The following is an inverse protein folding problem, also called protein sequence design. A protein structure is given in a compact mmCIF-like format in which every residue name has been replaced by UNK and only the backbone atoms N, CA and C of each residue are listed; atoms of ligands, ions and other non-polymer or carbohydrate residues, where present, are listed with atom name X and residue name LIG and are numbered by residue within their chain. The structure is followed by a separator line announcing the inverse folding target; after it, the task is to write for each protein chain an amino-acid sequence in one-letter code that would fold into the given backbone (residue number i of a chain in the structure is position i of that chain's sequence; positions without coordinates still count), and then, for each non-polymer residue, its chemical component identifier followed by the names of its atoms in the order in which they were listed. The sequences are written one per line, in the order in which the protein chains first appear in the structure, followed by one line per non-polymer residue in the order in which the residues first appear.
data_IF_208239716910
#
_entry.id   IF_208239716910
#
_cell.length_a   1.000
_cell.length_b   1.000
_cell.length_c   1.000
_cell.angle_alpha   90.00
_cell.angle_beta   90.00
_cell.angle_gamma   90.00
#
_symmetry.space_group_name_H-M   'P 1'
#
loop_
_entity.id
_entity.type
_entity.pdbx_description
1 polymer ?
#
# COMPACT_ATOMS: atom_id res chain seq x y z
N UNK A 1 72.01 -23.53 -42.85
CA UNK A 1 70.58 -24.60 -42.98
C UNK A 1 69.44 -23.76 -42.30
N UNK A 2 69.41 -22.57 -42.17
CA UNK A 2 68.40 -21.87 -43.89
C UNK A 2 67.02 -22.43 -43.50
N UNK A 3 66.19 -21.96 -43.02
CA UNK A 3 64.67 -21.20 -43.71
C UNK A 3 64.18 -20.47 -43.50
N UNK A 4 64.16 -19.26 -44.11
CA UNK A 4 63.36 -18.11 -43.76
C UNK A 4 62.62 -18.34 -44.42
N UNK A 5 61.51 -17.79 -43.73
CA UNK A 5 60.19 -17.74 -44.29
C UNK A 5 59.53 -16.67 -44.75
N UNK A 6 59.14 -16.30 -46.28
CA UNK A 6 58.93 -15.38 -46.16
C UNK A 6 57.49 -14.64 -46.18
N UNK A 7 57.50 -13.47 -45.63
CA UNK A 7 56.62 -12.70 -45.74
C UNK A 7 55.68 -12.25 -47.14
N UNK A 8 54.79 -12.26 -47.32
CA UNK A 8 53.84 -11.80 -48.23
C UNK A 8 53.43 -10.42 -48.51
N UNK A 9 53.85 -9.89 -48.93
CA UNK A 9 53.20 -8.48 -48.81
C UNK A 9 52.42 -7.74 -49.92
N UNK A 10 51.50 -7.45 -49.85
CA UNK A 10 50.18 -7.16 -50.77
C UNK A 10 48.88 -7.65 -51.06
N UNK A 11 48.35 -7.75 -50.05
CA UNK A 11 47.00 -8.32 -49.87
C UNK A 11 46.05 -7.02 -50.15
N UNK A 12 45.65 -6.73 -51.31
CA UNK A 12 45.48 -5.30 -51.94
C UNK A 12 43.43 -5.43 -50.98
N UNK A 13 43.70 -4.15 -50.16
CA UNK A 13 42.91 -3.75 -49.24
C UNK A 13 41.22 -3.40 -50.02
N UNK A 14 40.52 -4.73 -50.76
CA UNK A 14 39.03 -4.34 -50.64
C UNK A 14 38.47 -3.25 -49.08
N UNK A 15 38.42 -2.23 -49.74
CA UNK A 15 37.40 -1.97 -48.74
C UNK A 15 35.99 -2.23 -48.84
N UNK A 16 35.74 -3.23 -47.81
CA UNK A 16 34.76 -3.96 -47.40
C UNK A 16 33.91 -2.44 -47.03
N UNK A 17 33.10 -1.47 -47.62
CA UNK A 17 32.10 -0.62 -47.22
C UNK A 17 31.44 -1.38 -45.97
N UNK A 18 31.88 -0.70 -44.75
CA UNK A 18 31.55 -1.09 -43.25
C UNK A 18 29.79 -0.85 -43.45
N UNK A 19 29.25 -1.81 -44.04
CA UNK A 19 27.93 -1.86 -44.49
C UNK A 19 27.34 -1.76 -42.20
N UNK A 20 27.15 -0.42 -42.60
CA UNK A 20 26.05 0.21 -41.04
C UNK A 20 25.49 -0.58 -40.73
N UNK A 21 25.50 -1.96 -39.41
CA UNK A 21 24.31 -2.88 -39.12
C UNK A 21 23.54 -2.09 -38.86
N UNK A 22 22.51 -2.24 -39.76
CA UNK A 22 21.28 -2.28 -40.10
C UNK A 22 20.76 -1.94 -38.62
N UNK A 23 20.13 -0.73 -37.75
CA UNK A 23 19.54 -0.30 -36.51
C UNK A 23 18.10 -1.29 -36.62
N UNK A 24 18.51 -2.51 -36.20
CA UNK A 24 17.15 -3.15 -35.91
C UNK A 24 15.77 -1.96 -35.46
N UNK A 25 15.10 -2.85 -36.48
CA UNK A 25 13.90 -1.57 -36.53
C UNK A 25 13.16 -2.19 -35.43
N UNK A 26 12.68 -0.55 -34.67
CA UNK A 26 12.00 -0.83 -33.50
C UNK A 26 11.31 -2.20 -33.29
N UNK A 27 10.81 -3.22 -32.69
CA UNK A 27 10.17 -3.82 -32.72
C UNK A 27 9.13 -3.18 -32.60
N UNK A 28 7.64 -3.20 -33.53
CA UNK A 28 6.59 -2.98 -32.73
C UNK A 28 6.24 -2.99 -31.54
N UNK A 29 5.92 -2.15 -30.71
CA UNK A 29 5.40 -2.30 -29.24
C UNK A 29 3.49 -3.52 -29.52
N UNK A 30 4.22 -4.43 -29.20
CA UNK A 30 3.30 -6.01 -29.18
C UNK A 30 1.96 -5.30 -28.64
N UNK A 31 0.79 -4.20 -29.08
CA UNK A 31 -0.23 -3.80 -28.70
C UNK A 31 -0.78 -5.14 -27.77
N UNK A 32 -0.96 -6.35 -28.71
CA UNK A 32 -1.62 -7.32 -27.88
C UNK A 32 -0.85 -8.70 -26.53
N UNK A 33 0.25 -7.88 -26.21
CA UNK A 33 0.89 -8.50 -25.40
C UNK A 33 0.01 -8.37 -23.88
N UNK A 34 -0.24 -9.51 -23.19
CA UNK A 34 -1.09 -10.28 -22.52
C UNK A 34 -0.91 -9.42 -20.93
N UNK A 35 0.33 -8.78 -21.18
CA UNK A 35 0.81 -7.81 -19.95
C UNK A 35 0.44 -5.92 -20.43
N UNK A 36 0.48 -5.97 -21.43
CA UNK A 36 0.25 -4.25 -21.55
C UNK A 36 -0.59 -4.14 -22.45
N UNK A 37 -1.89 -4.65 -22.40
CA UNK A 37 -3.52 -4.04 -22.85
C UNK A 37 -4.08 -3.59 -21.34
N UNK A 38 -4.43 -2.74 -21.91
CA UNK A 38 -5.65 -1.31 -21.22
C UNK A 38 -6.53 -2.64 -20.14
N UNK A 39 -7.27 -3.32 -21.31
CA UNK A 39 -8.32 -4.30 -20.87
C UNK A 39 -7.96 -5.22 -20.18
N UNK A 40 -6.94 -5.91 -19.56
CA UNK A 40 -6.20 -6.56 -19.04
C UNK A 40 -6.66 -5.79 -17.30
N UNK A 41 -6.73 -4.62 -17.09
CA UNK A 41 -7.37 -3.85 -15.72
C UNK A 41 -8.58 -4.26 -15.79
N UNK A 42 -9.70 -3.96 -16.41
CA UNK A 42 -10.95 -4.10 -16.63
C UNK A 42 -10.89 -5.92 -16.24
N UNK A 43 -10.37 -6.70 -16.57
CA UNK A 43 -10.17 -8.16 -16.21
C UNK A 43 -9.94 -8.27 -15.22
N UNK A 44 -8.71 -8.12 -14.74
CA UNK A 44 -8.73 -8.12 -13.33
C UNK A 44 -9.81 -7.20 -11.73
N UNK A 45 -10.30 -6.66 -11.74
CA UNK A 45 -11.29 -5.75 -11.66
C UNK A 45 -12.88 -6.92 -11.48
N UNK A 46 -13.00 -7.02 -12.34
CA UNK A 46 -14.24 -8.22 -12.83
C UNK A 46 -13.63 -9.62 -11.90
N UNK A 47 -13.01 -10.18 -12.09
CA UNK A 47 -11.76 -11.09 -11.37
C UNK A 47 -11.80 -10.91 -9.81
N UNK A 48 -11.17 -9.41 -9.17
CA UNK A 48 -11.23 -9.01 -7.57
C UNK A 48 -12.69 -8.95 -7.11
N UNK A 49 -13.53 -8.28 -8.35
CA UNK A 49 -15.13 -8.34 -7.71
C UNK A 49 -15.83 -9.66 -7.54
N UNK A 50 -15.55 -10.70 -8.26
CA UNK A 50 -16.05 -12.22 -8.66
C UNK A 50 -15.89 -12.88 -7.34
N UNK A 51 -14.22 -13.00 -7.00
CA UNK A 51 -13.19 -13.52 -5.83
C UNK A 51 -13.88 -12.88 -4.53
N UNK A 52 -14.02 -11.47 -4.35
CA UNK A 52 -14.61 -11.07 -3.29
C UNK A 52 -15.94 -11.44 -2.79
N UNK A 53 -17.00 -11.38 -3.56
CA UNK A 53 -18.22 -12.53 -3.70
C UNK A 53 -17.80 -13.82 -3.46
N UNK A 54 -16.67 -14.59 -3.94
CA UNK A 54 -16.32 -15.79 -3.43
C UNK A 54 -16.45 -15.92 -2.20
N UNK A 55 -15.44 -15.36 -1.95
CA UNK A 55 -15.22 -15.44 -0.37
C UNK A 55 -15.99 -14.79 0.66
N UNK A 56 -16.89 -13.89 0.33
CA UNK A 56 -18.15 -13.79 1.43
C UNK A 56 -19.25 -14.72 1.39
N UNK A 57 -19.02 -15.64 0.26
CA UNK A 57 -20.02 -16.85 0.02
C UNK A 57 -19.50 -18.19 0.85
N UNK A 58 -17.96 -17.97 1.03
CA UNK A 58 -17.08 -19.11 1.42
C UNK A 58 -17.52 -18.65 3.11
N UNK A 59 -17.37 -17.41 3.48
CA UNK A 59 -17.24 -17.21 4.93
C UNK A 59 -18.52 -17.72 5.56
N UNK A 60 -19.48 -17.00 5.22
CA UNK A 60 -20.76 -17.55 5.21
C UNK A 60 -21.44 -19.02 5.12
N UNK A 61 -20.60 -19.88 4.62
CA UNK A 61 -20.89 -21.27 4.49
C UNK A 61 -20.03 -21.63 4.85
N UNK A 62 -19.00 -21.41 5.92
CA UNK A 62 -17.47 -21.95 6.91
C UNK A 62 -18.52 -22.96 7.37
N UNK A 63 -17.65 -24.16 7.68
CA UNK A 63 -17.80 -25.13 8.26
C UNK A 63 -17.90 -25.06 9.96
N UNK A 64 -16.79 -24.42 10.28
CA UNK A 64 -17.09 -23.65 11.62
C UNK A 64 -18.04 -22.51 11.99
N UNK A 65 -19.14 -23.30 12.75
CA UNK A 65 -20.33 -22.39 13.68
C UNK A 65 -19.55 -21.21 14.08
N UNK A 66 -18.93 -21.25 14.41
CA UNK A 66 -17.98 -20.30 15.17
C UNK A 66 -17.53 -19.02 14.26
N UNK A 67 -16.85 -19.57 13.13
CA UNK A 67 -16.61 -17.93 12.13
C UNK A 67 -17.68 -17.66 11.16
N UNK A 68 -18.45 -18.45 11.01
CA UNK A 68 -19.81 -18.02 10.42
C UNK A 68 -20.68 -16.94 11.39
N UNK A 69 -20.80 -17.38 12.67
CA UNK A 69 -21.52 -16.80 13.29
C UNK A 69 -20.89 -15.23 13.76
N UNK A 70 -19.52 -14.93 13.70
CA UNK A 70 -19.17 -13.96 14.25
C UNK A 70 -18.97 -13.21 12.95
N UNK A 71 -18.62 -13.73 11.66
CA UNK A 71 -18.76 -12.81 10.38
C UNK A 71 -20.26 -12.41 10.10
N UNK A 72 -21.28 -13.34 10.38
CA UNK A 72 -22.41 -12.52 10.16
C UNK A 72 -23.00 -11.77 11.28
N UNK A 73 -22.37 -11.73 12.53
CA UNK A 73 -22.00 -10.47 13.73
C UNK A 73 -21.76 -9.20 13.29
N UNK A 74 -20.56 -9.18 12.01
CA UNK A 74 -20.23 -7.89 11.39
C UNK A 74 -21.09 -7.17 11.08
N UNK A 75 -21.12 -5.74 11.35
CA UNK A 75 -21.85 -4.62 10.04
C UNK A 75 -21.12 -4.87 8.94
N UNK A 76 -22.09 -4.27 7.65
CA UNK A 76 -21.30 -4.74 6.31
C UNK A 76 -20.00 -3.79 6.12
N UNK A 77 -19.53 -2.67 6.99
CA UNK A 77 -18.39 -2.44 6.50
C UNK A 77 -17.10 -2.98 7.23
N UNK A 78 -17.81 -4.25 8.11
CA UNK A 78 -16.92 -4.38 8.83
C UNK A 78 -16.36 -5.89 8.09
N UNK A 79 -17.14 -6.82 7.61
CA UNK A 79 -17.39 -7.87 7.01
C UNK A 79 -16.75 -7.15 5.42
N UNK A 80 -16.74 -6.47 4.68
CA UNK A 80 -15.44 -5.65 3.77
C UNK A 80 -14.29 -5.85 3.99
N UNK A 81 -13.95 -4.96 5.08
CA UNK A 81 -12.81 -5.00 5.88
C UNK A 81 -12.53 -6.48 5.72
N UNK A 82 -12.69 -7.73 6.58
CA UNK A 82 -12.49 -8.85 6.54
C UNK A 82 -12.60 -9.57 4.68
N UNK A 83 -12.98 -9.09 4.04
CA UNK A 83 -12.96 -9.77 2.86
C UNK A 83 -11.71 -9.14 2.16
N UNK A 84 -11.73 -8.04 2.24
CA UNK A 84 -10.02 -7.37 1.94
C UNK A 84 -9.21 -8.04 1.83
N UNK A 85 -9.06 -8.49 3.45
CA UNK A 85 -7.83 -8.78 4.23
C UNK A 85 -7.24 -10.41 3.70
N UNK A 86 -8.44 -10.69 2.91
CA UNK A 86 -8.48 -12.38 2.77
C UNK A 86 -7.91 -12.00 1.47
N UNK A 87 -8.51 -11.33 0.60
CA UNK A 87 -8.27 -11.05 -1.19
C UNK A 87 -6.77 -10.26 -0.88
N UNK A 88 -6.35 -9.55 -0.12
CA UNK A 88 -4.94 -9.15 0.03
C UNK A 88 -4.34 -10.27 0.54
N UNK A 89 -4.26 -11.07 1.29
CA UNK A 89 -3.66 -11.76 1.69
C UNK A 89 -3.00 -13.18 0.56
N UNK A 90 -4.21 -13.33 -0.30
CA UNK A 90 -4.19 -13.83 -1.61
C UNK A 90 -3.82 -13.41 -2.45
N UNK A 91 -3.93 -12.23 -2.95
CA UNK A 91 -3.69 -11.68 -4.04
C UNK A 91 -1.84 -11.10 -3.90
N UNK A 92 -1.33 -10.77 -2.74
CA UNK A 92 0.08 -10.68 -1.95
C UNK A 92 0.87 -11.69 -2.60
N UNK A 93 0.27 -12.79 -2.30
CA UNK A 93 0.89 -14.22 -2.08
C UNK A 93 1.10 -14.47 -3.34
N UNK A 94 0.32 -14.44 -4.30
CA UNK A 94 -0.01 -14.97 -5.88
C UNK A 94 1.39 -14.36 -6.14
N UNK A 95 1.42 -12.59 -6.05
CA UNK A 95 2.22 -11.58 -6.33
C UNK A 95 3.73 -12.07 -5.84
N UNK A 96 3.61 -12.57 -4.23
CA UNK A 96 5.22 -12.91 -3.98
C UNK A 96 6.14 -14.01 -4.49
N UNK A 97 5.28 -15.28 -5.12
CA UNK A 97 5.64 -15.95 -5.78
C UNK A 97 5.93 -15.59 -7.03
N UNK A 98 5.48 -15.07 -7.75
CA UNK A 98 6.03 -14.78 -9.55
C UNK A 98 7.01 -13.42 -9.07
N UNK A 99 6.84 -13.00 -8.17
CA UNK A 99 8.30 -11.75 -8.06
C UNK A 99 9.41 -12.72 -7.66
N UNK A 100 9.34 -13.50 -6.56
CA UNK A 100 10.47 -14.36 -6.19
C UNK A 100 10.94 -15.26 -7.49
N UNK A 101 9.85 -15.59 -8.36
CA UNK A 101 10.53 -16.55 -9.55
C UNK A 101 11.23 -15.69 -10.68
N UNK A 102 10.48 -14.42 -11.36
CA UNK A 102 10.91 -13.19 -11.64
C UNK A 102 12.84 -12.25 -11.40
N UNK A 103 12.52 -12.56 -10.40
CA UNK A 103 13.57 -11.44 -9.67
C UNK A 103 15.15 -12.61 -9.45
N UNK A 104 14.65 -13.98 -9.50
CA UNK A 104 16.26 -14.79 -9.10
C UNK A 104 17.28 -14.54 -9.94
N UNK A 105 16.76 -14.05 -11.19
CA UNK A 105 18.10 -13.54 -12.20
C UNK A 105 18.67 -12.50 -11.89
N UNK A 106 17.47 -11.27 -11.42
CA UNK A 106 17.41 -9.88 -11.59
C UNK A 106 18.61 -9.84 -10.66
N UNK A 107 18.08 -10.06 -9.25
CA UNK A 107 18.39 -9.97 -7.77
C UNK A 107 20.32 -10.18 -7.71
N UNK A 108 19.89 -11.71 -8.02
CA UNK A 108 21.47 -12.45 -7.55
C UNK A 108 22.72 -12.51 -8.47
N UNK A 109 22.23 -12.46 -9.99
CA UNK A 109 23.28 -12.82 -11.16
C UNK A 109 23.56 -11.66 -11.51
N UNK A 110 23.06 -10.11 -11.13
CA UNK A 110 23.88 -9.26 -11.52
C UNK A 110 23.76 -9.01 -13.16
N UNK A 111 23.29 -9.75 -13.65
CA UNK A 111 23.19 -9.93 -15.12
C UNK A 111 22.25 -8.66 -15.71
N UNK A 112 23.34 -8.20 -17.01
CA UNK A 112 22.16 -7.18 -17.30
C UNK A 112 21.58 -7.40 -18.55
N UNK A 113 20.86 -9.21 -18.64
CA UNK A 113 20.34 -9.78 -19.32
C UNK A 113 19.14 -10.64 -18.46
N UNK A 114 18.16 -10.81 -18.78
CA UNK A 114 17.24 -11.43 -17.83
C UNK A 114 16.10 -12.38 -19.40
N UNK A 115 15.46 -13.75 -19.02
CA UNK A 115 14.80 -14.21 -20.01
C UNK A 115 13.37 -13.61 -20.14
N UNK A 116 12.75 -13.39 -20.81
CA UNK A 116 11.37 -12.69 -21.11
C UNK A 116 10.26 -13.55 -20.27
N UNK A 117 10.31 -14.61 -20.19
CA UNK A 117 9.31 -15.20 -19.22
C UNK A 117 9.50 -15.03 -17.61
N UNK A 118 10.96 -14.47 -17.15
CA UNK A 118 11.02 -13.96 -15.69
C UNK A 118 10.82 -12.38 -16.10
N UNK A 119 10.80 -11.56 -17.08
CA UNK A 119 10.46 -10.09 -17.02
C UNK A 119 8.14 -9.94 -17.10
N UNK A 120 8.23 -11.05 -18.08
CA UNK A 120 6.66 -11.30 -17.45
C UNK A 120 5.80 -11.57 -16.05
N UNK A 121 6.68 -12.78 -15.22
CA UNK A 121 6.19 -12.63 -14.44
C UNK A 121 6.74 -11.53 -13.32
N UNK A 122 7.50 -10.68 -13.43
CA UNK A 122 7.79 -9.58 -12.65
C UNK A 122 6.68 -8.45 -13.15
N UNK A 123 6.22 -8.24 -14.44
CA UNK A 123 5.03 -7.37 -15.08
C UNK A 123 4.22 -7.90 -14.38
N UNK A 124 3.83 -8.84 -14.50
CA UNK A 124 2.56 -9.65 -13.61
C UNK A 124 2.45 -9.52 -12.07
N UNK A 125 3.39 -9.38 -11.16
CA UNK A 125 3.59 -9.78 -10.10
C UNK A 125 2.68 -8.08 -9.32
N UNK A 126 4.16 -6.87 -10.00
CA UNK A 126 3.70 -5.41 -9.94
C UNK A 126 2.49 -5.22 -10.06
N UNK A 127 2.19 -5.78 -11.32
CA UNK A 127 0.69 -5.06 -11.55
C UNK A 127 -0.40 -5.34 -11.23
N UNK A 128 -0.12 -6.90 -10.41
CA UNK A 128 -1.53 -7.47 -9.88
C UNK A 128 -1.60 -6.28 -8.57
N UNK A 129 -0.17 -6.31 -8.04
CA UNK A 129 0.21 -5.56 -6.59
C UNK A 129 -0.54 -4.15 -6.81
N UNK A 130 -0.57 -3.76 -7.71
CA UNK A 130 -0.95 -1.74 -8.16
C UNK A 130 -2.78 -2.07 -8.33
N UNK A 131 -3.23 -3.13 -9.32
CA UNK A 131 -4.15 -3.59 -9.36
C UNK A 131 -4.95 -3.86 -8.24
N UNK A 132 -4.65 -4.94 -6.94
CA UNK A 132 -4.62 -5.21 -5.71
C UNK A 132 -5.09 -3.85 -4.81
N UNK A 133 -4.56 -2.75 -5.06
CA UNK A 133 -4.12 -1.80 -4.17
C UNK A 133 -5.46 -0.91 -4.58
N UNK A 134 -5.22 -0.19 -5.68
CA UNK A 134 -6.35 0.11 -6.45
C UNK A 134 -7.93 -0.23 -6.38
N UNK A 135 -8.33 -1.38 -6.20
CA UNK A 135 -9.22 -2.28 -6.20
C UNK A 135 -9.34 -2.11 -4.12
N UNK A 136 -8.76 -2.70 -3.45
CA UNK A 136 -9.23 -1.67 -2.21
C UNK A 136 -9.14 -0.22 -1.80
N UNK A 137 -8.73 0.56 -2.59
CA UNK A 137 -8.92 2.10 -2.69
C UNK A 137 -10.47 2.33 -3.24
N UNK A 138 -10.86 1.37 -3.94
CA UNK A 138 -12.01 1.34 -4.40
C UNK A 138 -13.35 1.09 -3.43
N UNK A 139 -13.61 -0.51 -2.85
CA UNK A 139 -14.31 -1.53 -2.41
C UNK A 139 -14.22 -0.64 -0.59
N UNK A 140 -12.88 -0.31 -0.31
CA UNK A 140 -13.29 0.11 1.51
C UNK A 140 -13.14 1.19 0.94
N UNK A 141 -14.85 1.54 2.08
CA UNK A 141 -15.63 3.15 1.93
C UNK A 141 -14.81 4.08 2.88
N UNK A 142 -14.06 3.30 4.17
CA UNK A 142 -12.79 4.15 4.95
C UNK A 142 -11.50 3.99 5.36
N UNK A 143 -10.78 4.70 4.57
CA UNK A 143 -9.33 4.21 4.64
C UNK A 143 -8.43 5.55 5.60
N UNK A 144 -6.98 4.68 6.47
CA UNK A 144 -6.73 5.70 7.41
C UNK A 144 -5.86 6.41 6.21
N UNK A 145 -5.04 7.52 6.49
CA UNK A 145 -4.19 8.34 5.40
C UNK A 145 -2.65 7.56 5.86
N UNK A 146 -2.21 6.97 7.02
CA UNK A 146 -0.64 6.31 6.44
C UNK A 146 -1.53 5.03 5.48
N UNK A 147 -2.19 4.21 5.70
CA UNK A 147 -2.60 3.07 4.40
C UNK A 147 -2.68 4.37 2.86
N UNK A 148 -3.98 4.94 2.81
CA UNK A 148 -3.82 5.76 1.65
C UNK A 148 -2.47 6.00 1.37
N UNK A 149 -1.55 6.86 1.60
CA UNK A 149 -0.12 7.07 1.54
C UNK A 149 0.77 6.08 1.29
N UNK A 150 0.77 4.69 1.72
CA UNK A 150 1.46 3.38 1.39
C UNK A 150 0.94 2.86 0.12
N UNK A 151 -0.49 2.69 -0.54
CA UNK A 151 -0.86 2.64 -1.65
C UNK A 151 -0.37 3.35 -2.71
N UNK A 152 -1.04 4.57 -2.20
CA UNK A 152 -0.86 5.82 -3.65
C UNK A 152 0.90 5.85 -4.03
N UNK A 153 1.65 6.04 -3.22
CA UNK A 153 3.14 5.93 -3.04
C UNK A 153 3.79 4.98 -3.67
N UNK A 154 3.39 3.17 -3.26
CA UNK A 154 3.43 2.47 -4.40
C UNK A 154 2.98 2.34 -5.76
N UNK A 155 1.35 2.40 -5.83
CA UNK A 155 1.35 2.32 -7.13
C UNK A 155 2.10 3.38 -7.90
N UNK A 156 2.41 4.36 -7.58
CA UNK A 156 2.86 5.80 -8.26
C UNK A 156 4.63 4.93 -8.52
N UNK A 157 5.06 4.10 -7.82
CA UNK A 157 6.28 3.57 -7.62
C UNK A 157 6.51 2.76 -8.93
N UNK A 158 5.60 2.04 -9.10
CA UNK A 158 5.11 0.80 -9.58
C UNK A 158 4.95 1.47 -11.06
N UNK A 159 4.51 2.58 -11.34
CA UNK A 159 4.05 3.20 -12.57
C UNK A 159 5.34 3.43 -13.64
N UNK A 160 5.96 4.19 -12.56
CA UNK A 160 6.91 5.19 -13.07
C UNK A 160 7.77 4.18 -12.89
N UNK A 161 8.46 2.91 -12.33
CA UNK A 161 9.56 1.89 -12.80
C UNK A 161 9.59 1.25 -13.75
N UNK A 162 7.68 1.13 -14.12
CA UNK A 162 7.59 0.41 -15.61
C UNK A 162 7.74 1.12 -16.69
N UNK A 163 7.30 2.65 -16.31
CA UNK A 163 7.18 3.80 -17.84
C UNK A 163 8.58 4.10 -18.25
N UNK A 164 9.55 4.04 -16.93
CA UNK A 164 10.92 4.17 -17.05
C UNK A 164 11.78 2.92 -17.88
N UNK A 165 11.35 1.55 -17.31
CA UNK A 165 11.47 0.84 -18.16
C UNK A 165 11.40 0.36 -19.74
N UNK A 166 10.12 0.90 -20.13
CA UNK A 166 9.41 0.53 -21.01
C UNK A 166 9.86 1.79 -22.04
N UNK A 167 10.18 3.00 -21.51
CA UNK A 167 11.37 3.72 -22.35
C UNK A 167 12.42 4.16 -22.87
N UNK A 168 13.37 3.47 -21.76
CA UNK A 168 14.58 2.90 -22.13
C UNK A 168 15.49 1.79 -22.45
N UNK A 169 14.31 0.61 -22.07
CA UNK A 169 14.47 -0.67 -22.31
C UNK A 169 15.33 -1.02 -20.71
N UNK A 170 16.00 -0.33 -20.18
CA UNK A 170 17.47 -0.39 -19.18
C UNK A 170 16.93 -1.58 -18.12
N UNK A 171 17.24 -2.47 -17.67
CA UNK A 171 16.75 -3.57 -16.82
C UNK A 171 17.19 -2.57 -15.16
N UNK A 172 18.26 -1.96 -15.13
CA UNK A 172 17.80 -1.11 -13.99
C UNK A 172 16.44 -0.88 -12.69
N UNK A 173 16.29 -0.21 -14.14
CA UNK A 173 14.39 0.20 -13.60
C UNK A 173 13.56 -0.84 -12.84
N UNK A 174 13.27 -1.92 -13.97
CA UNK A 174 12.47 -2.96 -13.30
C UNK A 174 13.44 -4.03 -12.03
N UNK A 175 14.73 -3.95 -11.88
CA UNK A 175 15.26 -4.19 -10.67
C UNK A 175 15.25 -3.24 -9.54
N UNK A 176 15.15 -2.19 -9.55
CA UNK A 176 14.92 -1.32 -8.85
C UNK A 176 13.39 -1.51 -8.37
N UNK A 177 12.46 -1.33 -9.34
CA UNK A 177 11.16 -2.00 -9.14
C UNK A 177 10.50 -3.15 -8.48
N UNK A 178 11.63 -3.96 -8.54
CA UNK A 178 11.41 -5.69 -7.94
C UNK A 178 11.81 -5.27 -6.61
N UNK A 179 12.53 -4.76 -6.70
CA UNK A 179 13.14 -4.58 -4.88
C UNK A 179 11.86 -3.90 -4.91
N UNK A 180 11.89 -2.62 -4.71
CA UNK A 180 10.12 -1.69 -3.96
C UNK A 180 9.05 -2.85 -4.06
N UNK A 181 8.45 -3.60 -4.59
CA UNK A 181 7.80 -4.34 -4.88
C UNK A 181 7.53 -5.53 -3.57
N UNK A 182 8.86 -5.37 -3.01
CA UNK A 182 8.72 -6.50 -1.46
C UNK A 182 7.87 -5.79 -0.94
N UNK A 183 7.75 -4.16 -0.54
CA UNK A 183 7.52 -3.55 0.51
C UNK A 183 5.57 -3.79 0.57
N UNK A 184 5.20 -4.62 -0.16
CA UNK A 184 4.26 -4.57 -0.88
C UNK A 184 4.03 -6.14 -0.40
N UNK A 185 4.57 -7.41 -0.72
CA UNK A 185 4.68 -8.60 -0.68
C UNK A 185 5.30 -8.98 0.25
N UNK A 186 5.46 -8.15 1.09
CA UNK A 186 5.81 -9.14 2.52
C UNK A 186 4.48 -8.76 4.09
N UNK A 187 3.41 -8.37 3.33
CA UNK A 187 2.08 -7.79 4.31
C UNK A 187 1.16 -8.40 4.96
N UNK A 188 1.57 -9.77 4.04
CA UNK A 188 0.52 -10.96 3.89
C UNK A 188 0.42 -11.39 5.91
N UNK A 189 1.41 -11.25 6.72
CA UNK A 189 1.06 -11.36 7.83
C UNK A 189 0.63 -10.54 8.74
N UNK A 190 0.32 -9.43 8.25
CA UNK A 190 -0.48 -7.90 8.94
C UNK A 190 -1.94 -8.38 8.47
N UNK A 191 -1.95 -8.88 7.32
CA UNK A 191 -3.37 -9.13 6.71
C UNK A 191 -4.11 -10.18 7.22
N UNK A 192 -3.13 -11.62 7.47
CA UNK A 192 -3.56 -12.59 8.25
C UNK A 192 -4.02 -12.03 9.64
N UNK A 193 -3.13 -11.37 10.58
CA UNK A 193 -3.48 -10.75 12.03
C UNK A 193 -4.56 -10.00 12.35
N UNK A 194 -4.61 -9.19 11.03
CA UNK A 194 -6.09 -8.03 11.14
C UNK A 194 -7.73 -9.39 10.85
N UNK A 195 -7.22 -9.97 9.83
CA UNK A 195 -8.36 -11.00 9.96
C UNK A 195 -9.27 -12.15 10.88
N UNK A 196 -8.04 -12.50 11.60
CA UNK A 196 -7.72 -13.32 13.16
C UNK A 196 -8.46 -12.35 14.28
N UNK A 197 -8.15 -11.07 14.39
CA UNK A 197 -8.68 -10.00 14.78
C UNK A 197 -10.17 -9.89 14.73
N UNK A 198 -10.34 -9.26 13.44
CA UNK A 198 -11.76 -9.07 12.92
C UNK A 198 -13.03 -9.89 13.01
N UNK A 199 -12.26 -11.25 13.02
CA UNK A 199 -13.50 -12.27 13.02
C UNK A 199 -13.20 -12.96 14.55
N UNK A 200 -12.72 -12.11 15.74
CA UNK A 200 -12.26 -12.42 16.97
C UNK A 200 -12.09 -14.27 16.91
N UNK A 201 -11.10 -15.19 16.20
CA UNK A 201 -10.51 -15.64 16.26
C UNK A 201 -9.18 -15.74 16.81
N UNK A 202 -9.08 -16.98 17.83
CA UNK A 202 -7.94 -17.37 18.73
C UNK A 202 -7.47 -16.03 19.51
N UNK A 203 -8.55 -16.05 20.04
CA UNK A 203 -8.24 -14.51 21.03
C UNK A 203 -7.24 -14.39 21.82
N UNK A 204 -6.81 -15.59 22.77
CA UNK A 204 -5.05 -15.56 23.50
C UNK A 204 -4.15 -15.81 22.47
N UNK A 205 -4.48 -15.92 21.14
CA UNK A 205 -3.19 -15.34 20.41
C UNK A 205 -3.06 -14.34 19.11
N UNK A 206 -4.35 -13.28 19.56
CA UNK A 206 -4.20 -12.29 18.70
C UNK A 206 -3.59 -11.80 18.93
N UNK A 207 -2.73 -10.63 20.55
CA UNK A 207 -1.81 -9.95 20.65
C UNK A 207 -0.38 -10.68 20.27
N UNK A 208 -0.09 -12.15 20.12
CA UNK A 208 0.74 -12.69 19.73
C UNK A 208 1.22 -12.55 18.04
N UNK A 209 0.26 -12.61 17.20
CA UNK A 209 0.21 -12.32 16.06
C UNK A 209 0.19 -10.89 15.79
N UNK A 210 -0.13 -10.42 16.18
CA UNK A 210 0.31 -8.65 15.89
C UNK A 210 1.43 -8.15 16.57
N UNK A 211 2.22 -8.97 17.45
CA UNK A 211 3.66 -8.31 17.68
C UNK A 211 4.29 -8.80 16.69
N UNK A 212 4.00 -10.62 15.84
CA UNK A 212 4.98 -10.92 15.30
C UNK A 212 4.87 -10.37 13.67
N UNK A 213 4.16 -9.95 13.39
CA UNK A 213 3.42 -9.22 12.15
C UNK A 213 3.90 -7.91 12.64
N UNK A 214 4.01 -7.02 13.43
CA UNK A 214 5.02 -5.65 13.35
C UNK A 214 6.35 -5.66 13.54
N UNK A 215 6.77 -7.16 14.11
CA UNK A 215 8.08 -7.40 14.12
C UNK A 215 8.69 -7.55 12.64
N UNK A 216 8.07 -8.65 11.54
CA UNK A 216 8.23 -9.00 10.68
C UNK A 216 7.92 -7.84 10.08
N UNK A 217 7.08 -7.29 10.18
CA UNK A 217 6.94 -6.35 8.86
C UNK A 217 8.05 -4.94 8.99
N UNK A 218 8.20 -4.61 10.13
CA UNK A 218 9.57 -3.54 10.54
C UNK A 218 10.45 -4.23 9.91
N UNK A 219 11.48 -5.61 10.74
CA UNK A 219 12.41 -6.20 9.74
C UNK A 219 12.34 -5.81 8.10
N UNK A 220 11.73 -6.58 7.64
CA UNK A 220 11.86 -7.09 6.13
C UNK A 220 12.01 -5.80 5.26
N UNK A 221 11.12 -4.55 5.98
CA UNK A 221 10.68 -3.38 5.34
C UNK A 221 11.72 -2.44 5.49
N UNK A 222 12.34 -2.50 6.29
CA UNK A 222 13.76 -1.89 7.10
C UNK A 222 14.97 -3.12 6.13
N UNK A 223 15.00 -3.93 5.99
CA UNK A 223 15.90 -4.45 5.12
C UNK A 223 15.58 -4.26 3.76
N UNK A 224 14.60 -4.40 2.86
CA UNK A 224 14.08 -3.75 1.91
C UNK A 224 14.69 -2.46 1.72
N UNK A 225 14.44 -1.37 2.41
CA UNK A 225 14.65 0.12 2.22
C UNK A 225 16.00 0.25 2.23
N UNK A 226 16.69 -0.80 3.17
CA UNK A 226 18.24 -0.56 3.27
C UNK A 226 18.70 -0.43 1.83
N UNK A 227 18.65 -2.03 1.30
CA UNK A 227 19.47 -2.23 0.39
C UNK A 227 18.51 -1.79 -0.56
N UNK A 228 17.68 -1.16 -0.87
CA UNK A 228 17.26 -0.32 -1.98
C UNK A 228 18.31 1.36 -2.12
N UNK A 229 18.32 2.05 -0.81
CA UNK A 229 19.03 2.91 -0.66
C UNK A 229 20.38 2.86 -1.06
N UNK A 230 21.20 1.77 -0.67
CA UNK A 230 22.61 0.84 -1.05
C UNK A 230 22.33 0.89 -2.41
N UNK A 231 21.02 0.57 -3.25
CA UNK A 231 21.56 -0.09 -4.87
C UNK A 231 21.51 1.08 -5.55
N UNK A 232 20.70 2.27 -5.29
CA UNK A 232 20.29 3.35 -5.35
C UNK A 232 21.62 4.57 -5.66
N UNK A 233 22.31 4.10 -4.30
CA UNK A 233 23.21 5.33 -4.22
C UNK A 233 24.61 4.31 -5.06
N UNK A 234 24.88 2.94 -5.06
CA UNK A 234 25.90 2.33 -6.45
C UNK A 234 25.00 2.67 -7.75
N UNK A 235 24.09 2.50 -7.85
CA UNK A 235 24.09 3.32 -9.13
C UNK A 235 24.10 4.98 -10.27
N UNK A 236 23.93 5.93 -8.58
CA UNK A 236 24.47 6.94 -8.40
C UNK A 236 25.81 7.10 -8.71
N UNK A 237 26.84 6.36 -7.81
CA UNK A 237 28.20 6.45 -8.15
C UNK A 237 28.65 5.71 -9.33
N UNK A 238 28.42 4.95 -9.59
CA UNK A 238 28.95 4.04 -10.49
C UNK A 238 28.77 4.87 -11.86
N UNK A 239 28.02 6.12 -11.98
CA UNK A 239 26.94 6.75 -13.09
C UNK A 239 26.31 6.23 -13.81
N UNK A 240 25.61 4.80 -13.53
CA UNK A 240 24.71 4.24 -14.41
C UNK A 240 23.33 5.03 -14.15
N UNK A 241 23.25 5.81 -13.76
CA UNK A 241 22.37 6.46 -13.39
C UNK A 241 22.30 7.96 -14.11
N UNK A 242 22.53 7.74 -15.46
CA UNK A 242 22.53 9.18 -16.25
C UNK A 242 22.09 10.09 -16.67
N UNK A 243 22.77 11.34 -15.77
CA UNK A 243 21.50 12.55 -15.98
C UNK A 243 21.52 13.26 -17.23
N UNK A 244 21.84 12.29 -18.09
CA UNK A 244 21.81 12.74 -19.90
C UNK A 244 20.23 12.53 -20.03
N UNK A 245 19.52 11.28 -19.22
CA UNK A 245 18.03 11.14 -19.58
C UNK A 245 17.30 11.62 -18.92
N UNK A 246 16.05 12.35 -19.50
CA UNK A 246 14.70 12.44 -18.26
C UNK A 246 14.75 11.96 -16.95
N UNK A 247 14.55 10.22 -17.06
CA UNK A 247 14.08 9.71 -15.98
C UNK A 247 15.38 9.39 -14.71
N UNK A 248 16.97 9.23 -15.52
CA UNK A 248 18.05 9.73 -14.32
C UNK A 248 17.84 10.85 -14.02
N UNK A 249 17.45 11.89 -14.08
CA UNK A 249 16.95 13.47 -13.29
C UNK A 249 15.94 12.61 -12.40
N UNK A 250 14.64 12.47 -13.25
CA UNK A 250 13.87 12.16 -12.39
C UNK A 250 13.65 11.48 -11.11
N UNK A 251 14.80 10.30 -10.96
CA UNK A 251 14.80 9.58 -9.87
C UNK A 251 15.66 9.79 -9.61
N UNK A 252 16.77 10.47 -9.29
CA UNK A 252 17.87 11.11 -8.94
C UNK A 252 17.33 12.02 -7.58
N UNK A 253 16.15 13.07 -8.20
CA UNK A 253 15.48 13.23 -7.22
C UNK A 253 14.44 13.38 -6.56
N UNK A 254 13.30 12.08 -7.08
CA UNK A 254 12.71 11.89 -6.44
C UNK A 254 12.02 10.37 -5.41
N UNK A 255 13.46 9.95 -6.26
CA UNK A 255 14.07 8.51 -5.31
C UNK A 255 13.37 8.35 -3.57
N UNK A 256 14.77 9.30 -3.14
CA UNK A 256 14.88 9.41 -1.68
C UNK A 256 13.42 10.16 -0.98
N UNK A 257 13.11 11.28 -1.20
CA UNK A 257 11.68 11.52 -0.50
C UNK A 257 10.45 10.36 -0.47
N UNK A 258 10.46 9.98 -1.90
CA UNK A 258 9.27 8.75 -2.52
C UNK A 258 9.68 7.96 -1.08
N UNK A 259 10.86 7.31 -0.98
CA UNK A 259 11.02 5.74 -0.41
C UNK A 259 11.42 6.37 0.78
N UNK A 260 11.39 7.43 1.67
CA UNK A 260 11.56 8.18 2.53
C UNK A 260 10.15 7.91 3.31
N UNK A 261 8.56 8.80 2.68
CA UNK A 261 7.38 8.66 2.44
C UNK A 261 7.34 7.19 3.21
N UNK A 262 7.15 7.01 1.78
CA UNK A 262 6.91 5.29 2.15
C UNK A 262 7.52 4.04 3.35
N UNK A 263 8.60 4.76 4.01
CA UNK A 263 9.28 4.32 4.99
C UNK A 263 8.51 4.89 6.00
N UNK A 264 8.56 5.73 6.07
CA UNK A 264 7.62 6.62 7.42
C UNK A 264 5.87 5.80 7.57
N UNK A 265 5.74 5.75 6.25
CA UNK A 265 4.04 5.27 6.48
C UNK A 265 4.16 3.92 6.61
N UNK A 266 5.17 3.00 6.73
CA UNK A 266 5.55 1.59 7.08
C UNK A 266 5.60 1.59 8.53
N UNK A 267 6.52 2.56 9.04
CA UNK A 267 7.00 2.76 10.54
C UNK A 267 5.76 2.89 10.96
N UNK A 268 4.70 3.78 10.58
CA UNK A 268 3.57 4.13 11.23
C UNK A 268 2.50 3.16 11.49
N UNK A 269 2.26 2.22 10.55
CA UNK A 269 1.79 0.96 10.38
C UNK A 269 2.41 0.15 11.57
N UNK A 270 3.70 0.23 11.60
CA UNK A 270 4.21 -1.26 12.27
C UNK A 270 3.65 -0.45 14.18
N UNK A 271 3.83 0.70 14.31
CA UNK A 271 3.23 1.46 15.62
C UNK A 271 2.00 0.43 16.16
N UNK A 272 1.16 1.04 15.38
CA UNK A 272 -0.26 0.64 15.59
C UNK A 272 -0.30 -0.89 15.44
N UNK A 273 0.25 -1.78 14.82
CA UNK A 273 0.05 -3.01 15.14
C UNK A 273 0.55 -3.13 16.53
N UNK A 274 1.95 -3.07 17.15
CA UNK A 274 1.97 -2.91 18.64
C UNK A 274 1.27 -2.68 19.26
N UNK A 275 0.89 -1.49 19.02
CA UNK A 275 -0.42 -1.03 20.07
C UNK A 275 -1.55 -1.95 20.27
N UNK A 276 -1.97 -2.09 19.09
CA UNK A 276 -3.07 -3.04 18.93
C UNK A 276 -2.83 -4.64 19.70
N UNK A 277 -1.34 -4.89 19.36
CA UNK A 277 -0.77 -6.32 20.51
C UNK A 277 -1.21 -6.30 21.77
N UNK A 278 -0.45 -4.94 21.89
CA UNK A 278 -0.44 -4.80 23.65
C UNK A 278 -2.05 -4.57 24.20
N UNK A 279 -2.77 -3.91 23.47
CA UNK A 279 -4.18 -4.04 23.82
C UNK A 279 -4.60 -5.14 24.24
N UNK A 280 -4.32 -5.78 23.51
CA UNK A 280 -5.33 -7.45 23.28
C UNK A 280 -4.51 -8.14 24.37
N UNK A 281 -3.22 -8.14 24.59
CA UNK A 281 -2.62 -8.60 25.57
C UNK A 281 -3.25 -8.20 26.92
N UNK A 282 -3.26 -6.73 27.31
CA UNK A 282 -4.33 -6.34 28.51
C UNK A 282 -5.74 -6.96 28.61
N UNK A 283 -6.80 -7.21 27.82
CA UNK A 283 -7.13 -7.77 27.86
C UNK A 283 -7.09 -9.67 28.14
N UNK A 284 -6.20 -10.36 27.54
CA UNK A 284 -6.41 -11.69 28.04
C UNK A 284 -5.90 -11.65 29.60
N UNK A 285 -4.92 -10.77 30.17
CA UNK A 285 -4.72 -10.66 31.52
C UNK A 285 -5.61 -10.32 32.30
N UNK A 286 -6.82 -9.53 31.83
CA UNK A 286 -7.84 -8.80 32.61
C UNK A 286 -8.85 -10.53 33.18
N UNK A 287 -9.03 -11.26 31.44
CA UNK A 287 -9.72 -12.28 31.48
C UNK A 287 -8.83 -13.72 32.80
N UNK A 288 -7.55 -13.42 32.55
CA UNK A 288 -7.14 -14.32 33.49
C UNK A 288 -7.53 -14.00 35.01
N UNK A 289 -7.19 -12.93 34.78
CA UNK A 289 -7.67 -12.22 36.66
C UNK A 289 -8.82 -12.53 37.28
N UNK A 290 -10.15 -12.26 36.20
CA UNK A 290 -11.63 -12.70 36.24
C UNK A 290 -11.68 -14.21 36.70
N UNK A 291 -10.82 -14.82 35.67
CA UNK A 291 -11.09 -16.73 35.86
C UNK A 291 -10.65 -17.05 37.56
N UNK A 292 -9.70 -16.22 38.22
CA UNK A 292 -8.86 -16.47 39.44
C UNK A 292 -9.61 -15.88 40.95
N UNK A 293 -10.62 -15.26 40.50
CA UNK A 293 -11.29 -14.36 41.44
C UNK A 293 -12.60 -14.99 41.51
N UNK A 294 -13.04 -15.68 40.63
CA UNK A 294 -14.40 -16.45 40.85
C UNK A 294 -14.55 -17.82 41.45
N UNK A 295 -13.06 -18.24 41.47
CA UNK A 295 -12.86 -19.82 42.43
C UNK A 295 -12.58 -19.52 43.89
N UNK A 296 -12.56 -18.16 44.03
CA UNK A 296 -12.53 -18.00 45.60
C UNK A 296 -13.65 -17.08 46.00
N UNK A 297 -14.63 -16.83 45.93
CA UNK A 297 -15.76 -15.77 46.43
C UNK A 297 -16.77 -15.78 44.92
N UNK A 298 -18.36 -16.62 44.99
CA UNK A 298 -18.85 -16.70 43.84
C UNK A 298 -19.70 -15.61 44.27
N UNK A 299 -20.24 -15.23 45.58
CA UNK A 299 -21.21 -14.41 46.05
C UNK A 299 -21.21 -13.25 46.14
N UNK A 300 -20.44 -12.21 45.52
CA UNK A 300 -19.77 -10.94 45.92
C UNK A 300 -19.82 -9.95 44.71
N UNK A 301 -19.27 -10.82 43.16
CA UNK A 301 -19.18 -9.96 42.15
C UNK A 301 -19.73 -9.97 41.01
N UNK A 302 -20.97 -9.81 41.04
CA UNK A 302 -21.70 -9.79 39.65
C UNK A 302 -21.77 -9.27 38.60
N UNK A 303 -21.80 -7.69 39.80
CA UNK A 303 -21.99 -6.31 38.61
C UNK A 303 -20.95 -5.62 37.81
N UNK A 304 -19.81 -5.44 38.47
CA UNK A 304 -18.79 -4.12 38.20
C UNK A 304 -18.19 -4.54 36.63
N UNK A 305 -17.88 -6.04 36.44
CA UNK A 305 -16.97 -6.22 35.85
C UNK A 305 -16.90 -6.07 34.27
N UNK A 306 -18.20 -6.40 33.73
CA UNK A 306 -18.78 -6.37 32.32
C UNK A 306 -18.99 -5.21 31.96
N UNK A 307 -18.70 -3.91 32.47
CA UNK A 307 -18.93 -2.68 31.99
C UNK A 307 -17.48 -2.32 31.45
N UNK A 308 -16.59 -2.68 32.32
CA UNK A 308 -14.87 -2.48 32.01
C UNK A 308 -14.44 -2.90 30.60
N UNK A 309 -15.09 -4.13 30.47
CA UNK A 309 -14.69 -5.01 29.22
C UNK A 309 -15.43 -4.66 27.77
N UNK A 310 -16.77 -4.11 28.36
CA UNK A 310 -17.07 -3.52 26.86
C UNK A 310 -16.79 -1.89 26.63
N UNK A 311 -16.10 -1.29 28.03
CA UNK A 311 -15.48 -0.17 27.78
C UNK A 311 -14.10 0.04 26.96
N UNK A 312 -13.17 -0.98 27.36
CA UNK A 312 -12.20 -1.38 26.43
C UNK A 312 -12.29 -1.73 24.74
N UNK A 313 -13.16 -2.50 25.03
CA UNK A 313 -13.39 -3.02 23.94
C UNK A 313 -14.04 -1.69 22.79
N UNK A 314 -14.48 -1.17 23.31
CA UNK A 314 -15.31 0.18 22.26
C UNK A 314 -14.52 0.97 22.25
N UNK A 315 -13.35 1.89 22.98
CA UNK A 315 -12.27 1.92 23.38
C UNK A 315 -11.21 1.51 21.97
N UNK A 316 -11.35 0.22 21.55
CA UNK A 316 -10.47 -0.59 20.57
C UNK A 316 -10.96 0.13 19.43
N UNK A 317 -12.33 -0.25 19.36
CA UNK A 317 -12.62 0.38 18.30
C UNK A 317 -13.33 1.36 17.92
N UNK A 318 -12.82 2.44 18.78
CA UNK A 318 -12.77 3.84 18.56
C UNK A 318 -11.48 4.41 18.19
N UNK A 319 -10.38 3.71 18.18
CA UNK A 319 -9.05 4.20 18.47
C UNK A 319 -8.97 3.81 16.54
N UNK A 320 -9.13 2.31 16.28
CA UNK A 320 -9.42 1.35 15.10
C UNK A 320 -10.49 2.60 13.92
N UNK A 321 -11.69 3.31 14.44
CA UNK A 321 -12.19 3.95 14.29
C UNK A 321 -11.77 5.37 14.24
N UNK A 322 -10.63 5.84 14.84
CA UNK A 322 -10.27 7.48 15.05
C UNK A 322 -9.04 7.56 14.27
N UNK A 323 -8.06 5.86 13.98
CA UNK A 323 -7.33 6.06 13.01
C UNK A 323 -7.98 6.17 11.67
N UNK A 324 -9.56 5.77 11.51
CA UNK A 324 -10.01 6.08 10.48
C UNK A 324 -10.81 6.97 10.20
N UNK A 325 -10.60 8.24 11.60
CA UNK A 325 -11.96 9.13 11.57
C UNK A 325 -11.10 10.24 12.05
N UNK A 326 -9.88 10.78 12.73
CA UNK A 326 -8.70 11.46 12.98
C UNK A 326 -8.25 12.18 11.86
N UNK A 327 -8.88 11.73 10.50
CA UNK A 327 -8.52 12.26 9.11
C UNK A 327 -9.86 13.02 8.79
N UNK A 328 -11.47 13.04 9.09
CA UNK A 328 -12.14 13.71 8.93
C UNK A 328 -12.27 14.98 9.87
N UNK A 329 -11.46 15.67 10.50
CA UNK A 329 -11.00 16.57 11.20
C UNK A 329 -10.26 17.30 10.81
N UNK A 330 -9.63 16.75 9.71
CA UNK A 330 -8.13 17.85 9.36
C UNK A 330 -8.37 18.26 7.72
N UNK A 331 -10.16 17.69 7.01
CA UNK A 331 -10.66 18.62 6.19
C UNK A 331 -10.91 19.99 6.97
N UNK A 332 -10.91 21.37 6.26
CA UNK A 332 -11.23 22.52 7.04
C UNK A 332 -12.76 22.36 6.56
N UNK A 333 -13.49 22.25 7.49
CA UNK A 333 -14.80 22.60 7.38
C UNK A 333 -15.30 23.78 6.78
N UNK A 334 -15.64 23.60 5.36
CA UNK A 334 -16.23 25.10 4.56
C UNK A 334 -17.71 24.74 4.99
N UNK A 335 -17.38 25.77 5.54
CA UNK A 335 -18.88 26.44 6.17
C UNK A 335 -20.05 26.95 5.12
N UNK A 336 -20.71 26.09 4.34
CA UNK A 336 -21.73 25.99 3.15
C UNK A 336 -22.53 26.02 4.11
N UNK A 337 -23.28 27.80 3.57
CA UNK A 337 -24.43 28.01 4.03
C UNK A 337 -25.11 27.43 3.15
N UNK A 338 -26.45 26.46 3.51
CA UNK A 338 -27.52 25.92 3.20
C UNK A 338 -28.34 26.67 2.64
N UNK A 339 -28.61 27.09 1.83
CA UNK A 339 -29.90 27.85 0.78
C UNK A 339 -30.52 26.42 0.21
N UNK A 340 -31.24 26.15 1.17
CA UNK A 340 -32.38 25.50 0.59
C UNK A 340 -33.17 25.50 -0.27
N UNK A 341 -33.06 25.32 -1.95
CA UNK A 341 -33.86 25.54 -3.01
C UNK A 341 -34.78 24.54 -3.49
N UNK A 342 -36.04 24.36 -3.50
CA UNK A 342 -36.89 23.29 -3.53
C UNK A 342 -36.78 22.19 -5.04
N UNK A 343 -36.41 21.27 -5.06
CA UNK A 343 -36.80 20.21 -6.04
C UNK A 343 -38.26 19.25 -5.71
N UNK A 344 -38.94 19.25 -5.41
CA UNK A 344 -40.27 18.67 -5.53
C UNK A 344 -40.76 18.03 -7.12
N UNK A 345 -41.30 16.87 -6.65
CA UNK A 345 -42.08 15.66 -7.97
C UNK A 345 -41.13 15.28 -9.12
N UNK A 346 -40.72 14.43 -9.44
CA UNK A 346 -41.05 13.62 -10.62
C UNK A 346 -41.94 12.30 -10.65
N UNK A 347 -43.14 12.28 -10.69
CA UNK A 347 -44.04 11.20 -11.01
C UNK A 347 -44.30 11.86 -12.44
N UNK A 348 -44.04 10.41 -13.21
CA UNK A 348 -44.48 10.87 -14.66
C UNK A 348 -45.74 9.92 -14.83
N UNK A 349 -46.08 10.39 -16.11
CA UNK A 349 -47.29 9.93 -17.06
C UNK A 349 -46.74 9.43 -18.67
N UNK A 350 -47.45 8.37 -18.79
CA UNK A 350 -47.36 7.74 -20.04
C UNK A 350 -48.20 8.94 -20.88
N UNK A 351 -48.12 8.64 -22.54
CA UNK A 351 -49.04 8.95 -23.43
C UNK A 351 -48.30 9.62 -24.70
N UNK A 352 -48.94 9.30 -25.27
CA UNK A 352 -48.42 10.11 -27.13
C UNK A 352 -49.35 11.04 -27.61
N UNK A 353 -48.56 11.86 -28.22
CA UNK A 353 -48.77 12.41 -29.83
C UNK A 353 -48.63 13.04 -30.43
N UNK A 354 -47.69 12.94 -31.55
CA UNK A 354 -47.85 14.23 -32.58
C UNK A 354 -48.23 15.52 -32.55
N UNK A 355 -47.29 16.17 -33.05
CA UNK A 355 -47.18 17.08 -34.56
C UNK A 355 -45.85 18.18 -33.99
N UNK A 356 -45.79 18.39 -35.11
CA UNK A 356 -45.48 19.73 -36.53
C UNK A 356 -43.69 20.59 -35.42
N UNK A 357 -43.13 20.74 -36.49
CA UNK A 357 -42.15 21.81 -37.13
C UNK A 357 -41.91 22.70 -36.10
N UNK A 358 -40.86 23.42 -36.18
CA UNK A 358 -40.48 24.58 -36.69
C UNK A 358 -38.72 24.72 -37.01
N UNK A 359 -38.52 25.28 -37.32
CA UNK A 359 -36.93 25.86 -38.05
C UNK A 359 -36.61 27.28 -37.55
N UNK A 360 -35.17 27.61 -36.46
CA UNK A 360 -34.71 28.63 -36.93
C UNK A 360 -33.43 28.35 -35.66
N UNK A 361 -31.99 28.75 -36.35
CA UNK A 361 -30.98 29.74 -36.78
C UNK A 361 -30.50 30.84 -35.29
N UNK A 362 -29.77 30.77 -35.91
CA UNK A 362 -28.48 32.19 -35.17
C UNK A 362 -28.40 32.28 -33.49
N UNK A 363 -27.11 31.81 -32.86
CA UNK A 363 -25.92 32.33 -32.86
C UNK A 363 -25.86 33.99 -31.86
N UNK A 364 -25.20 33.74 -31.06
CA UNK A 364 -24.18 34.88 -30.77
C UNK A 364 -23.61 34.59 -29.68
N UNK A 365 -21.87 35.19 -29.12
CA UNK A 365 -21.31 35.40 -28.37
C UNK A 365 -22.17 36.53 -26.91
N UNK A 366 -21.26 36.01 -25.96
CA UNK A 366 -21.32 37.20 -25.15
C UNK A 366 -20.15 36.81 -24.10
N UNK A 367 -19.08 37.21 -24.49
CA UNK A 367 -17.75 38.01 -23.27
C UNK A 367 -18.61 38.17 -22.08
N UNK A 368 -17.70 37.76 -20.62
CA UNK A 368 -17.28 39.02 -19.63
C UNK A 368 -17.40 38.65 -18.55
N UNK A 369 -16.13 39.04 -17.94
CA UNK A 369 -15.48 38.96 -16.29
C UNK A 369 -15.15 38.44 -15.66
N UNK A 370 -14.02 38.33 -15.59
CA UNK A 370 -13.16 38.15 -14.25
C UNK A 370 -13.45 39.05 -13.47
N UNK A 371 -13.30 38.54 -12.13
CA UNK A 371 -13.03 39.52 -10.77
C UNK A 371 -11.46 38.88 -10.17
N UNK A 372 -10.50 39.65 -9.91
CA UNK A 372 -9.69 39.85 -9.41
C UNK A 372 -9.96 39.58 -7.72
N UNK A 373 -9.66 38.93 -6.97
CA UNK A 373 -9.40 39.15 -5.27
C UNK A 373 -7.47 38.82 -5.01
N UNK A 374 -7.96 40.02 -4.32
CA UNK A 374 -6.73 40.03 -3.48
C UNK A 374 -6.67 39.16 -2.37
N UNK A 375 -5.87 38.38 -1.84
CA UNK A 375 -5.55 38.14 -0.80
C UNK A 375 -4.47 38.67 0.16
N UNK A 376 -5.13 38.92 0.96
CA UNK A 376 -3.97 39.75 2.25
C UNK A 376 -3.75 38.38 3.02
N UNK A 377 -2.30 38.56 3.56
CA UNK A 377 -1.94 37.56 4.42
C UNK A 377 -1.69 37.92 5.41
N UNK A 378 -1.90 37.50 6.39
CA UNK A 378 -1.97 37.65 8.18
C UNK A 378 -1.68 36.20 8.72
N UNK A 379 -0.49 35.75 9.49
CA UNK A 379 -0.17 34.60 9.72
C UNK A 379 -0.51 34.92 11.09
N UNK A 380 -1.07 32.88 11.71
CA UNK A 380 -1.31 32.41 12.92
C UNK A 380 -0.80 30.91 13.22
N UNK A 381 -0.30 31.09 14.22
CA UNK A 381 -0.33 29.51 14.58
C UNK A 381 0.70 28.39 14.03
N UNK A 382 2.01 28.75 14.51
CA UNK A 382 3.08 27.86 15.15
C UNK A 382 2.93 28.29 16.49
N UNK A 383 2.06 27.16 17.27
CA UNK A 383 2.12 27.02 18.50
C UNK A 383 0.65 26.73 18.97
N UNK A 384 0.58 25.05 18.60
CA UNK A 384 -0.01 24.47 19.77
C UNK A 384 0.07 22.97 18.95
N UNK A 385 1.35 22.38 19.17
CA UNK A 385 2.06 20.96 18.58
C UNK A 385 2.63 20.74 20.16
N UNK A 386 2.68 21.02 21.40
CA UNK A 386 3.77 20.88 22.62
C UNK A 386 2.97 20.12 23.58
N UNK A 387 1.69 20.05 23.44
CA UNK A 387 0.75 20.00 24.93
C UNK A 387 0.29 18.37 25.44
N UNK A 388 0.71 17.40 23.95
CA UNK A 388 -0.26 16.14 23.97
C UNK A 388 1.02 14.82 23.72
N UNK A 389 2.24 15.44 24.59
CA UNK A 389 3.00 14.13 24.93
C UNK A 389 3.15 14.72 26.76
N UNK A 390 2.12 14.45 27.51
CA UNK A 390 2.33 14.57 29.28
C UNK A 390 2.54 12.82 29.61
N UNK A 391 3.72 12.69 28.77
CA UNK A 391 4.18 11.30 29.68
C UNK A 391 5.06 11.71 30.82
N UNK A 392 4.73 12.34 32.05
CA UNK A 392 5.42 12.56 33.27
C UNK A 392 6.48 11.17 33.60
N UNK A 393 7.14 11.52 33.43
CA UNK A 393 8.62 10.65 33.88
C UNK A 393 8.21 10.32 35.44
N UNK A 394 7.56 9.33 35.74
CA UNK A 394 7.55 9.25 37.63
C UNK A 394 7.53 7.77 37.63
N UNK A 395 8.70 6.95 36.75
CA UNK A 395 8.77 5.49 36.71
C UNK A 395 10.70 5.20 36.77
N UNK A 396 11.38 6.39 36.56
CA UNK A 396 12.86 6.73 36.59
C UNK A 396 13.57 6.68 37.84
N UNK A 397 13.11 7.21 38.73
CA UNK A 397 14.05 7.51 39.78
C UNK A 397 13.66 6.79 41.23
N UNK A 398 13.09 6.17 40.96
CA UNK A 398 13.17 4.72 42.22
C UNK A 398 14.18 3.84 42.22
N UNK A 399 14.18 3.68 40.61
CA UNK A 399 14.97 2.21 40.56
C UNK A 399 16.85 2.59 40.48
N UNK A 400 17.18 3.69 40.33
CA UNK A 400 18.17 4.48 40.57
C UNK A 400 19.18 4.70 42.03
N UNK A 401 18.22 4.95 42.67
CA UNK A 401 18.55 4.97 44.13
C UNK A 401 19.09 3.37 45.15
N UNK A 402 17.97 2.16 44.62
CA UNK A 402 18.28 1.12 44.97
C UNK A 402 19.86 1.06 44.47
N UNK A 403 19.67 1.42 43.22
CA UNK A 403 21.08 0.46 42.50
C UNK A 403 22.27 0.99 42.77
N UNK A 404 22.07 2.70 43.70
CA UNK A 404 23.38 3.38 44.11
C UNK A 404 23.63 2.75 45.88
N UNK A 405 22.37 2.20 46.21
CA UNK A 405 22.39 1.59 48.01
C UNK A 405 23.51 0.18 47.88
N UNK A 406 22.99 -0.87 46.78
CA UNK A 406 23.64 -1.70 46.74
C UNK A 406 25.29 -1.67 46.24
N UNK A 407 25.78 -0.67 45.32
CA UNK A 407 27.32 -1.04 45.23
C UNK A 407 28.08 0.08 46.44
N UNK A 408 27.53 0.60 47.34
CA UNK A 408 28.09 1.30 48.60
C UNK A 408 27.71 0.01 50.28
N UNK A 409 27.68 -0.85 50.15
CA UNK A 409 28.17 -1.67 50.85
C UNK A 409 28.30 -3.04 50.69
#
# INVERSE_FOLDING_TARGET
MTAFEATDPFNNGTMATATEPSTPAPVPYDLYSVTQYPWWCLNYFIIFWFLSNLVQTLLLRAPSKKIRDQFESLDQDKRNNAIIYVMQLVGTSIAFVAQLYGSTDIIFKWQETTSQSKLNSLQFALTLVAILYIWELIFRKKIGLPLLVHHLVTILLIQLTAASFFDTHDIKYIRYSTLMGFHATFEQLTFLALFFFRLNIYENWQAFWFFLSAAQSLLFKTFVTLVGVVYFCSMIHTGRLTTSTKWGIFWTIFTLPLLALLFSAQVYACLILYKLGKRCQVMDNFDSMEKSVTMEDEDAMDAELPMTKALFREESEMFLGDYETNQQSLSPSSNHTRSSILLDSWHGPRSRRQRSICVGSMATSRELCLPSNSFHLEPTAEEDLEVELGLESEVTQTGLEEAEATLTA
#
